data_IF_422876875112
#
_entry.id   IF_422876875112
#
_cell.length_a   1.000
_cell.length_b   1.000
_cell.length_c   1.000
_cell.angle_alpha   90.00
_cell.angle_beta   90.00
_cell.angle_gamma   90.00
#
_symmetry.space_group_name_H-M   'P 1'
#
loop_
_entity.id
_entity.type
_entity.pdbx_description
1 polymer ?
#
# COMPACT_ATOMS: atom_id res chain seq x y z
N UNK A 1 42.65 -39.33 -4.14
CA UNK A 1 41.53 -38.89 -5.05
C UNK A 1 40.48 -39.25 -4.90
N UNK A 2 39.06 -38.93 -4.45
CA UNK A 2 38.97 -37.57 -4.72
C UNK A 2 37.38 -38.09 -3.32
N UNK A 3 37.38 -36.82 -2.78
CA UNK A 3 36.46 -36.66 -1.76
C UNK A 3 35.20 -36.99 -2.11
N UNK A 4 34.18 -37.39 -0.72
CA UNK A 4 32.73 -37.53 -0.40
C UNK A 4 32.30 -36.24 -0.56
N UNK A 5 31.03 -36.09 -1.24
CA UNK A 5 30.10 -35.45 -1.83
C UNK A 5 29.52 -34.42 -0.20
N UNK A 6 29.99 -33.24 -0.30
CA UNK A 6 29.39 -32.54 0.93
C UNK A 6 28.19 -32.10 0.38
N UNK A 7 27.32 -32.72 1.19
CA UNK A 7 25.57 -32.03 0.57
C UNK A 7 25.57 -30.67 1.63
N UNK A 8 25.11 -29.96 0.42
CA UNK A 8 25.31 -28.47 0.83
C UNK A 8 23.61 -28.56 1.23
N UNK A 9 23.48 -28.46 1.89
CA UNK A 9 21.79 -28.18 2.89
C UNK A 9 21.51 -27.00 2.12
N UNK A 10 19.89 -26.79 1.28
CA UNK A 10 19.75 -25.34 0.70
C UNK A 10 19.56 -24.56 1.93
N UNK A 11 20.37 -23.56 2.03
CA UNK A 11 20.10 -22.33 2.72
C UNK A 11 18.82 -21.47 2.67
N UNK A 12 18.38 -21.42 3.59
CA UNK A 12 16.42 -21.01 3.55
C UNK A 12 16.71 -20.00 2.57
N UNK A 13 15.86 -20.21 1.48
CA UNK A 13 15.87 -18.76 0.53
C UNK A 13 15.47 -17.62 1.36
N UNK A 14 16.47 -16.91 0.89
CA UNK A 14 16.37 -15.44 1.14
C UNK A 14 14.65 -14.79 0.72
N UNK A 15 13.98 -14.32 2.08
CA UNK A 15 12.44 -13.87 2.34
C UNK A 15 12.28 -13.50 1.15
N UNK A 16 11.23 -14.26 0.71
CA UNK A 16 10.21 -14.17 -0.84
C UNK A 16 9.89 -12.48 -0.79
N UNK A 17 10.56 -11.60 -1.81
CA UNK A 17 10.54 -10.34 -2.10
C UNK A 17 8.84 -10.28 -2.00
N UNK A 18 8.23 -9.53 -0.87
CA UNK A 18 6.90 -9.65 -0.93
C UNK A 18 7.08 -8.22 -2.36
N UNK A 19 6.67 -8.33 -3.20
CA UNK A 19 5.83 -7.49 -4.32
C UNK A 19 4.61 -6.91 -4.06
N UNK A 20 4.19 -5.44 -4.51
CA UNK A 20 3.14 -5.04 -4.50
C UNK A 20 1.64 -5.40 -5.33
N UNK A 21 2.55 -6.44 -6.19
CA UNK A 21 1.87 -7.08 -7.27
C UNK A 21 1.24 -8.27 -6.28
N UNK A 22 1.35 -9.05 -5.38
CA UNK A 22 1.03 -9.33 -4.13
C UNK A 22 0.06 -9.28 -3.57
N UNK A 23 0.07 -8.02 -3.05
CA UNK A 23 -0.78 -6.89 -2.39
C UNK A 23 -2.57 -6.29 -2.78
N UNK A 24 -3.02 -6.32 -2.00
CA UNK A 24 -4.55 -5.72 -2.52
C UNK A 24 -5.11 -4.69 -1.41
N UNK A 25 -6.24 -4.34 -1.78
CA UNK A 25 -6.59 -3.62 -1.26
C UNK A 25 -7.60 -3.93 0.26
N UNK A 26 -7.41 -5.16 0.31
CA UNK A 26 -7.64 -6.24 1.68
C UNK A 26 -6.74 -5.94 2.32
N UNK A 27 -5.36 -5.88 2.01
CA UNK A 27 -4.64 -5.56 3.01
C UNK A 27 -4.29 -4.57 3.83
N UNK A 28 -5.94 -3.74 3.81
CA UNK A 28 -6.40 -2.57 4.96
C UNK A 28 -7.15 -2.82 5.29
N UNK A 29 -7.24 -2.59 7.11
CA UNK A 29 -8.62 -2.76 7.38
C UNK A 29 -8.91 -1.46 7.56
N UNK A 30 -9.89 -0.79 8.18
CA UNK A 30 -10.30 0.27 8.43
C UNK A 30 -11.30 0.98 10.06
N UNK A 31 -10.10 1.66 10.96
CA UNK A 31 -10.86 1.87 12.19
C UNK A 31 -11.20 3.17 12.48
N UNK A 32 -12.50 3.11 12.69
CA UNK A 32 -13.53 4.29 13.12
C UNK A 32 -13.32 4.63 14.34
N UNK A 33 -12.68 6.54 13.90
CA UNK A 33 -11.96 7.27 15.21
C UNK A 33 -12.74 8.27 15.33
N UNK A 34 -12.41 8.85 16.34
CA UNK A 34 -13.56 10.23 16.63
C UNK A 34 -13.10 11.09 15.29
N UNK A 35 -12.10 11.43 14.97
CA UNK A 35 -11.33 12.61 14.20
C UNK A 35 -11.34 11.77 12.56
N UNK A 36 -11.85 10.80 12.22
CA UNK A 36 -12.28 10.17 10.67
C UNK A 36 -12.28 8.54 11.01
N UNK A 37 -11.70 7.83 9.61
CA UNK A 37 -11.12 6.51 9.13
C UNK A 37 -9.35 6.77 9.85
N UNK A 38 -9.05 5.75 9.98
CA UNK A 38 -7.54 5.13 10.08
C UNK A 38 -7.11 4.25 9.57
N UNK A 39 -6.67 3.84 8.50
CA UNK A 39 -5.90 3.08 8.13
C UNK A 39 -4.84 2.20 8.90
N UNK A 40 -5.12 0.79 8.81
CA UNK A 40 -4.23 -0.13 9.70
C UNK A 40 -3.64 -1.17 8.09
N UNK A 41 -2.52 -1.45 8.57
CA UNK A 41 -1.87 -2.52 7.13
C UNK A 41 -1.54 -3.69 7.67
N UNK A 42 -2.03 -4.98 6.87
CA UNK A 42 -1.40 -6.00 7.35
C UNK A 42 -0.15 -5.97 7.29
N UNK A 43 0.77 -7.08 8.12
CA UNK A 43 1.97 -7.85 8.06
C UNK A 43 3.00 -7.25 7.01
N UNK A 44 2.23 -8.17 5.75
CA UNK A 44 2.78 -7.95 4.68
C UNK A 44 3.46 -6.71 4.00
N UNK A 45 2.17 -5.73 4.13
CA UNK A 45 1.81 -4.29 3.75
C UNK A 45 2.68 -3.88 4.35
N UNK A 46 2.62 -3.98 5.33
CA UNK A 46 3.81 -3.17 6.71
C UNK A 46 5.23 -3.54 6.34
N UNK A 47 5.78 -4.89 5.92
CA UNK A 47 7.09 -4.94 5.67
C UNK A 47 7.38 -4.48 3.95
N UNK A 48 6.51 -4.62 3.32
CA UNK A 48 6.97 -4.00 1.87
C UNK A 48 6.94 -2.23 1.79
N UNK A 49 6.15 -1.65 2.81
CA UNK A 49 6.31 -0.16 3.36
C UNK A 49 7.68 0.13 3.66
N UNK A 50 8.44 -0.77 4.64
CA UNK A 50 9.49 -0.80 5.46
C UNK A 50 10.72 -0.88 4.80
N UNK A 51 10.78 -2.42 3.64
CA UNK A 51 11.96 -2.47 2.90
C UNK A 51 12.27 -2.47 1.52
N UNK A 52 11.41 -1.36 1.29
CA UNK A 52 11.71 -1.35 -0.23
C UNK A 52 10.84 0.49 -0.70
N UNK A 53 12.26 1.10 0.16
CA UNK A 53 11.93 2.50 0.27
C UNK A 53 11.95 3.51 -1.30
N UNK A 54 13.48 3.13 -2.13
CA UNK A 54 13.13 4.02 -3.37
C UNK A 54 12.66 3.46 -4.53
N UNK A 55 12.45 1.88 -4.95
CA UNK A 55 11.45 1.04 -5.36
C UNK A 55 10.18 1.15 -5.54
N UNK A 56 10.12 1.15 -4.39
CA UNK A 56 8.32 1.16 -4.23
C UNK A 56 7.32 2.26 -4.12
N UNK A 57 7.89 3.35 -4.53
CA UNK A 57 6.88 4.30 -5.21
C UNK A 57 6.44 4.27 -6.57
N UNK A 58 7.30 3.58 -7.53
CA UNK A 58 6.80 3.25 -9.12
C UNK A 58 5.95 1.98 -8.99
N UNK A 59 6.20 1.27 -8.15
CA UNK A 59 4.88 -0.35 -7.96
C UNK A 59 3.85 0.45 -7.12
N UNK A 60 4.05 1.24 -6.21
CA UNK A 60 2.39 1.82 -5.44
C UNK A 60 1.79 2.65 -6.51
N UNK A 61 2.35 3.64 -7.53
CA UNK A 61 1.92 4.08 -8.50
C UNK A 61 1.40 3.54 -9.53
N UNK A 62 1.81 1.94 -9.31
CA UNK A 62 1.55 1.48 -11.17
C UNK A 62 0.00 0.58 -9.89
N UNK A 63 0.29 0.28 -9.27
CA UNK A 63 -0.85 -0.33 -7.97
C UNK A 63 -2.55 0.77 -8.14
N UNK A 64 -2.04 2.43 -8.17
CA UNK A 64 -3.15 3.10 -8.59
C UNK A 64 -3.66 2.63 -9.60
N UNK A 65 -3.12 2.09 -10.62
CA UNK A 65 -4.21 2.12 -11.80
C UNK A 65 -4.97 0.88 -11.80
N UNK A 66 -4.86 -0.06 -10.74
CA UNK A 66 -5.24 -1.72 -10.89
C UNK A 66 -6.94 -0.92 -9.59
N UNK A 67 -7.96 -1.72 -9.91
CA UNK A 67 -9.18 -1.63 -9.04
C UNK A 67 -9.28 -2.48 -7.79
N UNK A 68 -8.46 -3.23 -8.04
CA UNK A 68 -8.10 -4.53 -6.64
C UNK A 68 -7.03 -3.79 -5.87
N UNK A 69 -6.05 -3.02 -6.35
CA UNK A 69 -5.04 -2.60 -5.28
C UNK A 69 -4.76 -0.72 -5.41
N UNK A 70 -5.53 0.01 -6.21
CA UNK A 70 -5.38 1.52 -5.85
C UNK A 70 -5.48 2.12 -4.42
N UNK A 71 -6.08 1.24 -3.93
CA UNK A 71 -6.59 1.88 -2.08
C UNK A 71 -5.24 1.71 -1.28
N UNK A 72 -4.77 0.35 -1.65
CA UNK A 72 -3.47 0.22 -1.05
C UNK A 72 -2.46 0.61 -1.27
N UNK A 73 -2.13 0.88 -3.00
CA UNK A 73 -1.09 1.85 -3.46
C UNK A 73 -1.46 2.98 -2.77
N UNK A 74 -2.74 4.01 -2.64
CA UNK A 74 -2.78 5.60 -2.02
C UNK A 74 -2.34 5.18 -0.42
N UNK A 75 -3.02 4.41 0.29
CA UNK A 75 -2.87 4.46 1.79
C UNK A 75 -1.04 4.62 1.80
N UNK A 76 -0.40 3.18 1.02
CA UNK A 76 1.27 2.89 1.28
C UNK A 76 1.96 4.48 0.81
N UNK A 77 1.61 5.18 0.01
CA UNK A 77 1.96 6.43 -1.07
C UNK A 77 1.77 7.63 0.43
N UNK A 78 0.31 7.85 1.07
CA UNK A 78 0.51 8.69 1.97
C UNK A 78 1.08 8.38 3.40
N UNK A 79 1.27 7.12 3.57
CA UNK A 79 1.98 6.78 4.77
C UNK A 79 3.24 7.25 4.38
N UNK A 80 4.14 6.57 3.29
CA UNK A 80 5.32 6.80 3.44
C UNK A 80 5.94 8.76 3.28
N UNK A 81 5.13 8.83 2.40
CA UNK A 81 5.29 10.63 2.31
C UNK A 81 5.08 11.44 3.22
N UNK A 82 4.05 11.06 3.83
CA UNK A 82 4.00 11.91 4.99
C UNK A 82 2.65 12.45 4.60
N UNK A 83 1.85 12.27 3.09
CA UNK A 83 0.88 13.29 2.68
C UNK A 83 -0.27 13.13 3.09
N UNK A 84 -0.65 14.66 3.31
CA UNK A 84 -2.07 14.57 3.43
C UNK A 84 -2.95 15.83 2.71
N UNK A 85 -3.65 15.15 1.57
CA UNK A 85 -4.50 15.75 0.68
C UNK A 85 -6.57 16.24 1.15
N UNK A 86 -6.46 16.15 2.46
CA UNK A 86 -7.63 16.14 3.51
C UNK A 86 -8.11 15.00 4.20
N UNK A 87 -8.66 15.24 5.33
CA UNK A 87 -9.73 13.89 5.63
C UNK A 87 -11.04 14.36 6.03
N UNK A 88 -12.08 14.25 6.53
CA UNK A 88 -13.11 14.48 6.68
C UNK A 88 -13.91 13.18 7.29
N UNK A 89 -15.38 13.14 8.04
CA UNK A 89 -15.94 12.19 8.53
C UNK A 89 -16.26 11.15 7.47
N UNK A 90 -16.22 11.00 5.77
CA UNK A 90 -16.30 10.67 5.28
C UNK A 90 -15.00 10.41 4.25
N UNK A 91 -14.21 10.72 4.18
CA UNK A 91 -13.16 10.88 4.01
C UNK A 91 -11.39 10.62 4.78
N UNK A 92 -10.59 9.77 4.24
CA UNK A 92 -9.13 9.56 4.34
C UNK A 92 -8.47 10.16 2.99
N UNK A 93 -7.82 10.70 3.36
CA UNK A 93 -6.22 11.47 2.69
C UNK A 93 -6.80 11.56 1.05
N UNK A 94 -8.87 11.90 1.14
CA UNK A 94 -9.05 12.24 -0.25
C UNK A 94 -9.78 11.21 -0.83
N UNK A 95 -9.32 10.08 -0.08
CA UNK A 95 -10.21 8.51 -0.54
C UNK A 95 -11.77 8.88 0.34
N UNK A 96 -12.45 8.34 -0.61
CA UNK A 96 -14.04 8.39 -0.02
C UNK A 96 -14.28 6.94 0.37
N UNK A 97 -14.37 6.52 1.42
CA UNK A 97 -14.03 5.31 2.14
C UNK A 97 -15.75 5.07 2.94
N UNK A 98 -16.87 4.68 2.53
CA UNK A 98 -17.45 3.90 3.85
C UNK A 98 -17.75 3.22 4.54
N UNK A 99 -17.29 3.30 6.11
CA UNK A 99 -17.56 2.07 7.07
C UNK A 99 -18.80 1.77 7.40
N UNK A 100 -19.80 0.49 7.12
CA UNK A 100 -21.03 0.57 7.32
C UNK A 100 -21.31 -0.55 8.50
N UNK A 101 -22.14 -0.55 9.18
CA UNK A 101 -22.50 -0.98 9.99
C UNK A 101 -22.32 -2.27 10.78
N UNK A 102 -22.08 -3.13 9.61
CA UNK A 102 -21.71 -4.44 9.67
C UNK A 102 -20.16 -4.72 10.03
N UNK A 103 -19.14 -3.37 10.07
CA UNK A 103 -17.96 -3.46 9.77
C UNK A 103 -17.54 -3.97 8.69
N UNK A 104 -18.10 -3.82 7.46
CA UNK A 104 -17.40 -3.52 6.27
C UNK A 104 -17.10 -2.37 5.82
N UNK A 105 -16.65 -2.63 4.63
CA UNK A 105 -15.76 -0.78 4.17
C UNK A 105 -16.27 -1.32 2.53
N UNK A 106 -16.44 -0.01 1.95
CA UNK A 106 -16.99 0.05 0.89
C UNK A 106 -15.65 1.51 0.35
N UNK A 107 -15.61 1.42 -1.28
CA UNK A 107 -14.61 2.86 -1.83
C UNK A 107 -15.48 3.22 -2.42
N UNK A 108 -16.06 4.60 -2.92
CA UNK A 108 -16.77 5.63 -3.85
C UNK A 108 -15.95 5.00 -5.20
N UNK A 109 -16.77 4.93 -6.48
CA UNK A 109 -16.49 4.11 -8.05
C UNK A 109 -15.68 5.62 -8.26
N UNK A 110 -14.57 5.50 -8.97
CA UNK A 110 -14.53 6.26 -9.91
C UNK A 110 -12.95 7.29 -9.18
N UNK A 111 -13.01 6.85 -8.07
CA UNK A 111 -12.12 8.17 -6.97
C UNK A 111 -10.28 7.46 -7.59
N UNK A 112 -10.10 6.29 -8.28
CA UNK A 112 -9.00 5.96 -8.75
C UNK A 112 -7.87 6.78 -10.02
N UNK A 113 -8.70 6.87 -10.55
CA UNK A 113 -7.82 7.99 -12.26
C UNK A 113 -7.18 9.93 -11.38
N UNK A 114 -8.37 9.97 -9.95
CA UNK A 114 -7.93 11.25 -9.16
C UNK A 114 -7.09 11.17 -8.71
N UNK A 115 -6.86 10.04 -7.70
CA UNK A 115 -5.81 10.01 -6.86
C UNK A 115 -4.45 9.42 -7.44
N UNK A 116 -4.30 8.65 -8.64
CA UNK A 116 -3.36 8.64 -9.58
C UNK A 116 -3.08 9.90 -10.34
N UNK A 117 -3.57 11.12 -10.63
CA UNK A 117 -3.16 11.79 -10.61
C UNK A 117 -2.52 12.88 -9.95
N UNK A 118 -3.12 12.88 -8.73
CA UNK A 118 -2.91 13.37 -7.51
C UNK A 118 -0.92 12.83 -6.86
N UNK A 119 -1.01 11.61 -7.28
CA UNK A 119 0.10 11.49 -6.84
C UNK A 119 1.69 11.34 -7.82
N UNK A 120 1.05 11.13 -9.17
CA UNK A 120 1.78 11.88 -9.91
C UNK A 120 2.47 13.00 -10.04
N UNK A 121 1.63 14.44 -9.50
CA UNK A 121 1.97 15.12 -9.77
C UNK A 121 2.73 15.80 -7.95
N UNK A 122 2.09 15.02 -7.16
CA UNK A 122 2.81 15.46 -5.94
C UNK A 122 4.51 14.76 -6.46
N UNK A 123 4.76 13.79 -6.74
CA UNK A 123 6.13 13.02 -6.52
C UNK A 123 7.16 13.70 -7.81
N UNK A 124 6.34 14.25 -8.94
CA UNK A 124 6.69 15.01 -9.68
C UNK A 124 7.67 16.02 -9.43
N UNK A 125 6.41 16.84 -8.32
CA UNK A 125 7.26 18.09 -7.50
C UNK A 125 8.20 18.59 -6.21
N UNK A 126 8.38 16.96 -6.19
CA UNK A 126 9.29 16.48 -4.99
C UNK A 126 10.63 16.46 -5.37
N UNK A 127 11.60 17.61 -5.04
CA UNK A 127 12.96 17.20 -5.30
C UNK A 127 13.70 16.40 -4.75
N UNK A 128 14.33 16.00 -5.45
CA UNK A 128 15.46 14.24 -5.09
C UNK A 128 16.63 14.82 -4.07
#
# INVERSE_FOLDING_TARGET
MSPEDTQEQPQPAQGEAISAALLSNRDISWDGQLLGLKPSLSENAQTFLNEYPESGDVQMLEALADEDRYVLGHVLLSMRHNQSFGSDGTQWNGLTVALKADGTWEYAPGQRATLERRWREQLADTPK
#
